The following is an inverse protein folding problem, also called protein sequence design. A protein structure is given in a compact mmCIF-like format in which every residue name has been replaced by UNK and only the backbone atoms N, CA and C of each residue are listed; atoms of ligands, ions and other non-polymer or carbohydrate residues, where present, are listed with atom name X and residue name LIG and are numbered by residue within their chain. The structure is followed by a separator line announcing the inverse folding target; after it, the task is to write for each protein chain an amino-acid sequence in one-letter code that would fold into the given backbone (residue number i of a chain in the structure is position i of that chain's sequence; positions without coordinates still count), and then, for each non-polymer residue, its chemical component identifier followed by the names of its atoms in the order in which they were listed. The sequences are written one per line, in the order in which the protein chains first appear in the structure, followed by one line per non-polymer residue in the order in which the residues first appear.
data_IF_314416185109
#
_entry.id   IF_314416185109
#
_cell.length_a   1.000
_cell.length_b   1.000
_cell.length_c   1.000
_cell.angle_alpha   90.00
_cell.angle_beta   90.00
_cell.angle_gamma   90.00
#
_symmetry.space_group_name_H-M   'P 1'
#
loop_
_entity.id
_entity.type
_entity.pdbx_description
1 polymer ?
#
# COMPACT_ATOMS: atom_id res chain seq x y z
N UNK A 1 19.47 7.64 -20.72
CA UNK A 1 18.04 8.11 -20.24
C UNK A 1 17.20 8.02 -20.88
N UNK A 2 15.86 7.37 -19.83
CA UNK A 2 14.46 8.00 -20.30
C UNK A 2 13.78 9.30 -19.70
N UNK A 3 13.97 10.01 -20.51
CA UNK A 3 13.35 11.46 -20.17
C UNK A 3 11.59 10.84 -19.42
N UNK A 4 11.21 11.50 -18.49
CA UNK A 4 10.20 10.83 -17.84
C UNK A 4 9.16 11.62 -19.15
N UNK A 5 8.14 10.68 -19.93
CA UNK A 5 7.42 10.58 -20.50
C UNK A 5 6.11 11.36 -19.68
N UNK A 6 6.08 11.72 -18.29
CA UNK A 6 4.91 12.07 -17.79
C UNK A 6 5.09 13.78 -16.98
N UNK A 7 4.06 13.96 -17.12
CA UNK A 7 3.86 15.48 -16.45
C UNK A 7 4.01 15.35 -14.97
N UNK A 8 5.07 16.51 -14.19
CA UNK A 8 5.36 16.34 -13.05
C UNK A 8 4.30 16.77 -12.23
N UNK A 9 3.14 16.74 -12.38
CA UNK A 9 2.23 17.44 -11.72
C UNK A 9 0.49 16.59 -11.94
N UNK A 10 0.14 16.23 -11.22
CA UNK A 10 -0.78 15.69 -11.07
C UNK A 10 -2.03 16.07 -11.56
N UNK A 11 -1.84 17.53 -11.88
CA UNK A 11 -3.00 18.25 -12.82
C UNK A 11 -4.26 19.35 -11.75
N UNK A 12 -3.50 18.98 -10.41
CA UNK A 12 -4.06 19.95 -9.27
C UNK A 12 -3.00 20.42 -8.35
N UNK A 13 -3.25 21.50 -7.90
CA UNK A 13 -1.74 22.34 -7.68
C UNK A 13 -2.31 22.20 -5.86
N UNK A 14 -3.32 20.91 -5.48
CA UNK A 14 -3.37 21.09 -4.20
C UNK A 14 -2.82 19.79 -3.85
N UNK A 15 -1.78 19.86 -2.81
CA UNK A 15 -1.02 18.68 -2.03
C UNK A 15 -1.76 17.55 -2.09
N UNK A 16 -0.69 16.09 -2.22
CA UNK A 16 -1.70 15.03 -2.30
C UNK A 16 -2.14 15.12 -0.70
N UNK A 17 -3.01 14.64 -0.07
CA UNK A 17 -3.30 13.63 0.89
C UNK A 17 -2.32 12.93 1.52
N UNK A 18 -2.22 13.14 3.04
CA UNK A 18 -1.48 11.98 4.15
C UNK A 18 -1.65 10.93 3.46
N UNK A 19 -0.91 9.38 3.94
CA UNK A 19 -1.37 8.42 4.09
C UNK A 19 -2.09 8.11 5.50
N UNK A 20 -3.65 7.34 5.20
CA UNK A 20 -4.36 7.10 6.52
C UNK A 20 -3.97 5.97 7.25
N UNK A 21 -3.46 5.17 6.80
CA UNK A 21 -2.94 3.87 7.17
C UNK A 21 -1.57 3.37 7.73
N UNK A 22 -1.52 2.40 8.26
CA UNK A 22 -0.36 1.62 8.67
C UNK A 22 0.15 0.58 8.73
N UNK A 23 1.28 0.13 8.69
CA UNK A 23 2.20 -1.13 7.86
C UNK A 23 2.13 -2.21 9.14
N UNK A 24 1.52 -2.91 9.51
CA UNK A 24 1.78 -3.68 10.78
C UNK A 24 3.21 -4.22 10.36
N UNK A 25 4.31 -4.63 11.42
CA UNK A 25 5.52 -5.03 11.65
C UNK A 25 5.45 -6.21 12.57
N UNK A 26 7.27 -6.87 12.16
CA UNK A 26 7.26 -7.92 13.18
C UNK A 26 7.23 -7.12 14.54
N UNK A 27 6.14 -7.77 15.30
CA UNK A 27 5.97 -7.64 16.72
C UNK A 27 4.56 -7.04 17.09
N UNK A 28 3.64 -6.89 16.06
CA UNK A 28 2.55 -5.84 15.98
C UNK A 28 1.73 -7.21 16.59
N UNK A 29 0.96 -7.02 18.03
CA UNK A 29 0.03 -7.61 18.34
C UNK A 29 -1.22 -7.72 17.60
N UNK A 30 -1.69 -9.02 17.12
CA UNK A 30 -3.12 -9.21 16.04
C UNK A 30 -3.71 -9.06 17.29
N UNK A 31 -3.63 -9.52 18.72
CA UNK A 31 -4.81 -8.59 19.30
C UNK A 31 -5.37 -7.24 19.62
N UNK A 32 -5.84 -6.79 19.08
CA UNK A 32 -6.24 -4.91 19.02
C UNK A 32 -5.79 -3.78 17.85
N UNK A 33 -5.51 -5.02 16.62
CA UNK A 33 -5.19 -4.09 15.85
C UNK A 33 -6.20 -2.86 15.28
N UNK A 34 -5.42 -1.51 15.00
CA UNK A 34 -6.37 -0.31 14.89
C UNK A 34 -7.12 -0.62 13.66
N UNK A 35 -7.92 0.13 12.97
CA UNK A 35 -8.69 0.58 11.76
C UNK A 35 -7.71 0.46 10.99
N UNK A 36 -6.55 1.53 11.53
CA UNK A 36 -5.17 2.14 10.18
C UNK A 36 -4.75 0.74 10.04
N UNK A 37 -4.34 -0.17 10.83
CA UNK A 37 -3.60 -1.28 11.01
C UNK A 37 -4.45 -2.41 9.49
N UNK A 38 -5.49 -2.66 9.79
CA UNK A 38 -6.54 -3.62 9.25
C UNK A 38 -5.92 -3.13 7.80
N UNK A 39 -6.74 -1.81 7.76
CA UNK A 39 -6.94 -0.85 6.20
C UNK A 39 -5.29 -1.23 5.38
N UNK A 40 -3.79 -1.00 6.61
CA UNK A 40 -2.88 -1.18 5.52
C UNK A 40 -2.57 -2.62 5.03
N UNK A 41 -2.86 -3.49 5.78
CA UNK A 41 -3.12 -5.29 5.35
C UNK A 41 -3.96 -5.42 4.46
N UNK A 42 -5.33 -4.76 4.29
CA UNK A 42 -6.37 -5.12 3.49
C UNK A 42 -5.36 -4.31 1.98
N UNK A 43 -4.96 -2.98 1.81
CA UNK A 43 -4.02 -2.39 0.71
C UNK A 43 -2.69 -3.14 -0.06
N UNK A 44 -1.98 -4.32 1.43
CA UNK A 44 -0.81 -4.49 0.89
C UNK A 44 -0.91 -5.37 -0.70
N UNK A 45 -0.24 -5.54 -1.49
CA UNK A 45 -0.08 -6.37 -2.59
C UNK A 45 0.46 -7.80 -2.48
N UNK A 46 1.15 -7.62 -1.37
CA UNK A 46 2.22 -8.88 -0.96
C UNK A 46 1.46 -9.87 -0.44
N UNK A 47 0.12 -9.79 -0.05
CA UNK A 47 -0.29 -10.81 0.22
C UNK A 47 -1.57 -11.25 -1.27
N UNK A 48 -1.37 -10.84 -2.23
CA UNK A 48 -1.86 -11.41 -3.50
C UNK A 48 -0.56 -11.84 -4.36
N UNK A 49 0.33 -12.10 -3.56
CA UNK A 49 1.93 -12.34 -4.43
C UNK A 49 2.30 -11.61 -4.93
N UNK A 50 2.32 -10.59 -4.84
CA UNK A 50 3.15 -9.05 -5.23
C UNK A 50 4.56 -9.00 -4.80
N UNK A 51 5.53 -9.08 -5.76
CA UNK A 51 6.89 -9.24 -5.46
C UNK A 51 7.39 -11.05 -5.20
N UNK A 52 8.01 -10.57 -4.32
CA UNK A 52 9.12 -12.41 -4.10
C UNK A 52 8.47 -13.24 -3.07
N UNK A 53 6.68 -12.76 -2.51
CA UNK A 53 6.55 -13.14 -1.81
C UNK A 53 5.29 -14.32 -2.10
N UNK A 54 5.07 -15.17 -2.12
CA UNK A 54 3.80 -16.27 -2.04
C UNK A 54 2.40 -16.03 -1.68
N UNK A 55 1.24 -16.02 -2.60
CA UNK A 55 0.29 -15.53 -2.63
C UNK A 55 -0.54 -16.35 -1.37
N UNK A 56 -0.85 -15.41 -0.55
CA UNK A 56 -1.73 -15.81 0.70
C UNK A 56 -3.02 -15.49 0.16
N UNK A 57 -3.45 -14.51 -0.77
CA UNK A 57 -5.00 -14.56 -0.76
C UNK A 57 -5.06 -14.23 -2.20
N UNK A 58 -6.09 -14.92 -3.64
CA UNK A 58 -6.25 -15.17 -4.53
C UNK A 58 -6.07 -13.41 -5.02
N UNK A 59 -5.58 -13.32 -6.38
CA UNK A 59 -5.38 -12.04 -6.78
C UNK A 59 -7.16 -11.28 -7.12
N UNK A 60 -7.75 -11.84 -7.36
CA UNK A 60 -9.47 -11.51 -7.84
C UNK A 60 -10.14 -11.29 -6.73
N UNK A 61 -9.27 -11.66 -5.68
CA UNK A 61 -10.12 -11.55 -3.99
C UNK A 61 -9.71 -9.93 -3.62
N UNK A 62 -7.90 -9.59 -3.82
CA UNK A 62 -7.46 -8.38 -3.50
C UNK A 62 -7.87 -7.65 -3.97
N UNK A 63 -8.38 -7.68 -5.77
CA UNK A 63 -9.09 -6.77 -6.41
C UNK A 63 -10.36 -5.84 -6.21
N UNK A 64 -11.07 -7.30 -5.24
CA UNK A 64 -12.08 -7.11 -5.24
C UNK A 64 -12.38 -6.10 -3.79
N UNK A 65 -11.47 -6.05 -2.65
CA UNK A 65 -11.11 -5.31 -1.50
C UNK A 65 -10.64 -4.04 -2.05
N UNK A 66 -9.42 -3.67 -2.98
CA UNK A 66 -9.45 -2.69 -3.37
C UNK A 66 -10.39 -1.76 -3.60
N UNK A 67 -11.32 -2.59 -4.73
CA UNK A 67 -12.37 -1.70 -5.15
C UNK A 67 -13.33 -1.25 -3.82
N UNK A 68 -13.29 -1.94 -3.13
CA UNK A 68 -14.66 -1.44 -2.03
C UNK A 68 -13.63 0.06 -1.15
N UNK A 69 -12.37 0.05 -0.82
CA UNK A 69 -11.50 0.42 -0.72
C UNK A 69 -11.75 1.96 -0.97
N UNK A 70 -11.33 1.84 -2.11
CA UNK A 70 -11.61 2.90 -3.38
C UNK A 70 -13.51 3.66 -3.20
N UNK A 71 -14.06 2.77 -3.01
CA UNK A 71 -15.45 3.34 -3.16
C UNK A 71 -15.58 3.76 -1.68
N UNK A 72 -15.04 3.48 -0.51
CA UNK A 72 -14.86 3.76 0.68
C UNK A 72 -14.21 5.09 0.99
N UNK A 73 -12.75 5.46 0.60
CA UNK A 73 -12.06 6.34 0.35
C UNK A 73 -11.71 7.34 -0.25
N UNK A 74 -12.42 6.98 -1.50
CA UNK A 74 -11.75 7.37 -2.93
C UNK A 74 -10.87 7.22 -3.45
N UNK A 75 -10.48 7.05 -4.67
CA UNK A 75 -9.37 6.39 -5.50
C UNK A 75 -8.05 7.41 -5.44
N UNK A 76 -7.62 9.04 -5.40
CA UNK A 76 -6.47 9.70 -4.55
C UNK A 76 -5.65 8.96 -3.01
N UNK A 77 -7.24 9.09 -2.59
CA UNK A 77 -6.45 8.75 -1.24
C UNK A 77 -6.31 7.12 -1.07
N UNK A 78 -6.32 6.20 -1.41
CA UNK A 78 -6.28 4.83 -1.85
C UNK A 78 -5.07 4.78 -3.12
N UNK A 79 -4.39 5.31 -3.72
CA UNK A 79 -3.11 5.35 -4.78
C UNK A 79 -2.57 5.98 -3.33
N UNK A 80 -2.88 6.70 -2.88
CA UNK A 80 -1.48 7.20 -1.59
C UNK A 80 -1.49 6.32 -0.53
N UNK A 81 -2.74 5.52 0.03
CA UNK A 81 -1.99 4.13 1.00
C UNK A 81 -1.72 3.57 0.29
N UNK A 82 -1.64 2.80 -1.23
CA UNK A 82 -1.03 2.10 -1.94
C UNK A 82 0.04 2.06 -2.36
N UNK A 83 0.50 3.43 -2.48
CA UNK A 83 2.30 3.34 -2.91
C UNK A 83 2.65 4.00 -1.28
N UNK A 84 2.31 4.15 -0.07
CA UNK A 84 2.88 4.34 0.93
C UNK A 84 3.17 2.64 1.81
N UNK A 85 2.29 2.06 1.24
CA UNK A 85 2.22 0.89 1.89
C UNK A 85 3.25 -0.57 0.86
N UNK A 86 3.59 0.17 -0.50
CA UNK A 86 4.45 -0.56 -1.49
C UNK A 86 5.86 -0.09 -1.00
N UNK A 87 6.12 1.26 -0.48
CA UNK A 87 7.47 1.31 -0.03
C UNK A 87 7.97 0.96 1.17
N UNK A 88 6.98 0.81 2.05
CA UNK A 88 7.07 0.07 3.82
C UNK A 88 7.43 -1.18 2.99
N UNK A 89 7.06 -1.82 2.04
CA UNK A 89 7.08 -3.56 1.90
C UNK A 89 8.17 -4.19 1.17
N UNK A 90 8.64 -2.84 0.00
CA UNK A 90 9.54 -3.30 -0.72
C UNK A 90 11.08 -2.81 -0.64
N UNK A 91 10.70 -1.22 0.10
CA UNK A 91 11.88 -0.61 -0.37
C UNK A 91 12.88 -0.54 1.54
N UNK A 92 12.72 -1.38 2.65
CA UNK A 92 13.00 -1.82 3.68
C UNK A 92 14.05 -2.76 3.57
N UNK A 93 14.50 -3.33 2.47
CA UNK A 93 15.72 -4.43 1.80
C UNK A 93 17.38 -3.89 1.92
N UNK A 94 17.46 -2.88 2.72
CA UNK A 94 18.90 -2.18 2.76
C UNK A 94 19.79 -2.69 4.02
N UNK A 95 19.40 -3.00 5.02
CA UNK A 95 20.72 -3.54 6.21
C UNK A 95 20.18 -5.44 6.43
N UNK A 96 21.16 -6.25 6.47
CA UNK A 96 22.18 -6.29 7.28
C UNK A 96 23.00 -6.47 6.30
N UNK A 97 24.21 -6.89 6.30
CA UNK A 97 25.46 -7.73 6.61
C UNK A 97 25.70 -8.75 8.05
N UNK A 98 25.46 -9.54 7.43
CA UNK A 98 26.12 -10.98 8.49
C UNK A 98 27.50 -10.78 8.89
#
# INVERSE_FOLDING_TARGET
MIDSLWPQSHGSDRPLPEPTVEVPTNGTRLQGLTEAQIRGILTNPIYAGVGPYPPMVEESRWVRCCKKLIDEEGAEQFLVNLLYVLRKSFLFQSQEPQ
#
